data_IF_632285676517
#
_entry.id   IF_632285676517
#
_cell.length_a   1.000
_cell.length_b   1.000
_cell.length_c   1.000
_cell.angle_alpha   90.00
_cell.angle_beta   90.00
_cell.angle_gamma   90.00
#
_symmetry.space_group_name_H-M   'P 1'
#
loop_
_entity.id
_entity.type
_entity.pdbx_description
1 polymer ?
#
# COMPACT_ATOMS: atom_id res chain seq x y z
N UNK A 1 -62.23 37.88 -6.58
CA UNK A 1 -61.42 36.69 -5.39
C UNK A 1 -60.71 36.21 -6.01
N UNK A 2 -59.25 36.36 -6.32
CA UNK A 2 -58.73 35.73 -6.96
C UNK A 2 -58.12 34.83 -5.95
N UNK A 3 -58.28 33.63 -6.14
CA UNK A 3 -57.03 32.26 -5.51
C UNK A 3 -55.85 32.19 -5.86
N UNK A 4 -54.50 32.46 -5.08
CA UNK A 4 -53.37 32.26 -5.14
C UNK A 4 -52.83 30.63 -4.83
N UNK A 5 -52.48 30.16 -5.91
CA UNK A 5 -51.60 29.06 -5.92
C UNK A 5 -50.21 28.90 -4.81
N UNK A 6 -50.45 28.44 -4.37
CA UNK A 6 -48.81 27.70 -3.20
C UNK A 6 -47.56 27.74 -4.04
N UNK A 7 -46.50 28.60 -4.06
CA UNK A 7 -45.03 28.26 -4.77
C UNK A 7 -44.66 27.16 -4.42
N UNK A 8 -44.51 26.11 -6.11
CA UNK A 8 -43.34 25.44 -5.80
C UNK A 8 -41.84 25.41 -5.30
N UNK A 9 -41.65 24.79 -4.43
CA UNK A 9 -40.26 25.11 -4.00
C UNK A 9 -39.92 24.47 -4.67
N UNK A 10 -38.18 24.96 -5.45
CA UNK A 10 -37.32 24.81 -5.87
C UNK A 10 -36.54 23.64 -5.33
N UNK A 11 -36.39 22.52 -5.04
CA UNK A 11 -35.40 21.77 -4.54
C UNK A 11 -33.99 22.13 -5.43
N UNK A 12 -33.49 22.98 -5.21
CA UNK A 12 -32.20 23.43 -5.43
C UNK A 12 -31.22 22.06 -5.39
N UNK A 13 -30.75 21.23 -6.61
CA UNK A 13 -29.89 20.26 -6.53
C UNK A 13 -28.83 20.60 -5.96
N UNK A 14 -28.37 20.49 -4.71
CA UNK A 14 -27.31 20.62 -4.11
C UNK A 14 -26.22 19.73 -4.82
N UNK A 15 -25.46 20.87 -5.77
CA UNK A 15 -24.01 19.97 -6.75
C UNK A 15 -22.94 19.80 -5.20
N UNK A 16 -22.92 18.37 -4.42
CA UNK A 16 -21.92 17.72 -3.75
C UNK A 16 -21.06 18.80 -3.98
N UNK A 17 -20.24 19.28 -3.34
CA UNK A 17 -19.09 19.92 -2.95
C UNK A 17 -18.12 19.20 -3.53
N UNK A 18 -16.97 19.27 -4.26
CA UNK A 18 -15.92 17.98 -4.93
C UNK A 18 -15.31 17.88 -3.21
N UNK A 19 -15.11 18.93 -2.74
CA UNK A 19 -14.20 18.20 -1.52
C UNK A 19 -14.92 17.49 -0.55
N UNK A 20 -16.44 17.86 0.05
CA UNK A 20 -17.45 16.77 0.73
C UNK A 20 -17.42 15.57 0.08
N UNK A 21 -17.22 15.03 -1.57
CA UNK A 21 -17.57 13.96 -2.21
C UNK A 21 -16.09 13.80 -2.17
N UNK A 22 -15.17 13.88 -2.29
CA UNK A 22 -13.66 12.99 -1.59
C UNK A 22 -13.30 12.52 -0.52
N UNK A 23 -13.70 13.48 0.68
CA UNK A 23 -13.64 13.50 2.33
C UNK A 23 -14.49 12.37 2.24
N UNK A 24 -16.19 12.37 2.02
CA UNK A 24 -16.72 11.30 2.30
C UNK A 24 -16.03 9.62 1.64
N UNK A 25 -15.72 9.34 0.39
CA UNK A 25 -14.98 8.66 -0.26
C UNK A 25 -13.94 7.94 0.95
N UNK A 26 -13.16 8.36 1.65
CA UNK A 26 -11.97 8.42 1.93
C UNK A 26 -12.49 7.82 3.59
N UNK A 27 -13.27 8.22 3.80
CA UNK A 27 -14.35 7.75 5.26
C UNK A 27 -14.76 6.32 5.11
N UNK A 28 -15.55 6.18 3.82
CA UNK A 28 -15.81 4.58 3.74
C UNK A 28 -15.05 3.85 3.52
N UNK A 29 -13.79 4.11 2.43
CA UNK A 29 -12.09 3.16 2.75
C UNK A 29 -11.90 3.15 3.95
N UNK A 30 -12.08 4.09 5.00
CA UNK A 30 -11.20 3.98 6.22
C UNK A 30 -12.32 2.83 7.06
N UNK A 31 -13.87 2.99 6.71
CA UNK A 31 -14.42 2.35 7.55
C UNK A 31 -14.69 0.81 7.13
N UNK A 32 -14.16 0.90 5.48
CA UNK A 32 -13.81 -0.61 4.71
C UNK A 32 -12.52 -1.09 5.68
N UNK A 33 -11.37 -0.55 5.70
CA UNK A 33 -10.41 -1.06 6.69
C UNK A 33 -11.21 -1.73 7.85
N UNK A 34 -11.44 -0.79 8.71
CA UNK A 34 -11.92 -1.03 9.98
C UNK A 34 -12.82 -2.63 10.13
N UNK A 35 -14.08 -2.77 8.83
CA UNK A 35 -14.60 -3.61 8.89
C UNK A 35 -13.88 -4.92 8.42
N UNK A 36 -12.90 -4.65 7.30
CA UNK A 36 -12.23 -5.80 7.18
C UNK A 36 -11.52 -5.91 8.43
N UNK A 37 -10.53 -5.51 9.29
CA UNK A 37 -10.12 -6.15 9.97
C UNK A 37 -10.72 -6.74 11.69
N UNK A 38 -12.20 -6.54 11.41
CA UNK A 38 -12.57 -7.15 12.31
C UNK A 38 -13.20 -8.50 11.82
N UNK A 39 -13.83 -8.48 10.70
CA UNK A 39 -14.64 -9.48 10.13
C UNK A 39 -13.65 -10.53 8.76
N UNK A 40 -12.54 -9.61 8.42
CA UNK A 40 -11.83 -10.07 7.04
C UNK A 40 -12.48 -9.90 5.96
N UNK A 41 -11.63 -9.83 4.90
CA UNK A 41 -12.49 -9.33 3.75
C UNK A 41 -13.42 -10.27 2.80
N UNK A 42 -13.64 -11.63 3.08
CA UNK A 42 -14.35 -12.58 2.82
C UNK A 42 -15.94 -12.12 2.79
N UNK A 43 -15.80 -11.41 4.38
CA UNK A 43 -16.86 -11.52 4.63
C UNK A 43 -17.31 -9.84 5.08
N UNK A 44 -16.66 -9.02 4.62
CA UNK A 44 -16.79 -7.79 3.58
C UNK A 44 -18.34 -7.31 2.86
N UNK A 45 -19.34 -6.90 3.16
CA UNK A 45 -20.36 -6.32 2.54
C UNK A 45 -20.55 -4.99 2.44
N UNK A 46 -21.44 -4.51 1.54
CA UNK A 46 -21.59 -2.99 1.54
C UNK A 46 -22.26 -2.48 3.06
N UNK A 47 -23.09 -3.48 3.03
CA UNK A 47 -23.79 -3.40 4.10
C UNK A 47 -23.05 -2.77 5.74
N UNK A 48 -22.19 -3.78 5.53
CA UNK A 48 -21.38 -3.59 6.91
C UNK A 48 -20.65 -1.78 6.87
N UNK A 49 -19.88 -1.87 6.11
CA UNK A 49 -19.63 -0.92 5.90
C UNK A 49 -20.03 0.46 5.97
N UNK A 50 -21.30 0.78 5.50
CA UNK A 50 -22.53 1.39 6.05
C UNK A 50 -22.96 1.71 7.20
N UNK A 51 -23.09 0.69 7.68
CA UNK A 51 -23.47 0.70 9.33
C UNK A 51 -22.20 1.17 10.34
N UNK A 52 -20.88 0.93 10.29
CA UNK A 52 -19.56 1.31 10.47
C UNK A 52 -19.78 2.33 10.29
N UNK A 53 -19.95 3.05 8.92
CA UNK A 53 -19.55 4.80 8.79
C UNK A 53 -20.70 5.54 9.02
N UNK A 54 -22.24 5.09 9.55
CA UNK A 54 -23.42 5.86 10.17
C UNK A 54 -23.80 6.47 8.76
N UNK A 55 -23.98 5.76 7.67
CA UNK A 55 -24.80 5.96 6.36
C UNK A 55 -25.59 5.04 5.41
N UNK A 56 -26.38 5.62 4.64
CA UNK A 56 -27.34 4.60 4.01
C UNK A 56 -26.28 3.70 2.84
N UNK A 57 -27.02 2.22 2.76
CA UNK A 57 -26.22 1.87 1.49
C UNK A 57 -26.16 2.44 0.20
N UNK A 58 -27.54 3.15 0.07
CA UNK A 58 -27.45 3.90 -1.63
C UNK A 58 -26.01 4.63 -1.24
N UNK A 59 -25.61 5.93 0.06
CA UNK A 59 -24.82 6.57 -0.65
C UNK A 59 -23.24 5.52 -0.80
N UNK A 60 -23.43 4.48 -0.36
CA UNK A 60 -22.20 3.70 -0.36
C UNK A 60 -21.88 3.22 -1.60
N UNK A 61 -23.19 3.22 -2.03
CA UNK A 61 -23.53 2.30 -3.75
C UNK A 61 -23.09 3.82 -4.78
N UNK A 62 -23.32 5.10 -4.71
CA UNK A 62 -23.12 6.65 -5.09
C UNK A 62 -21.80 6.45 -5.12
N UNK A 63 -20.80 6.11 -4.37
CA UNK A 63 -19.62 6.65 -4.01
C UNK A 63 -19.18 4.94 -5.11
N UNK A 64 -18.77 3.86 -5.09
CA UNK A 64 -18.31 2.65 -5.13
C UNK A 64 -18.93 1.53 -6.03
N UNK A 65 -20.04 1.53 -6.76
CA UNK A 65 -21.31 0.75 -7.53
C UNK A 65 -21.38 -0.24 -6.69
N UNK A 66 -20.38 -0.91 -6.33
CA UNK A 66 -20.12 -2.50 -6.18
C UNK A 66 -19.41 -2.71 -4.83
N UNK A 67 -19.48 -4.11 -4.50
CA UNK A 67 -18.27 -4.24 -3.69
C UNK A 67 -16.74 -4.45 -3.88
N UNK A 68 -17.23 -4.80 -5.21
CA UNK A 68 -15.29 -5.19 -6.15
C UNK A 68 -15.08 -3.96 -6.32
N UNK A 69 -15.85 -2.72 -6.84
CA UNK A 69 -14.89 -1.55 -6.99
C UNK A 69 -14.68 -0.93 -5.52
N UNK A 70 -15.22 -1.15 -4.46
CA UNK A 70 -14.89 -0.77 -3.15
C UNK A 70 -13.40 -0.85 -2.78
N UNK A 71 -13.47 -2.60 -2.98
CA UNK A 71 -11.92 -2.85 -2.81
C UNK A 71 -10.87 -2.77 -3.25
N UNK A 72 -10.94 -2.86 -4.55
CA UNK A 72 -10.35 -2.20 -5.59
C UNK A 72 -10.11 -0.38 -5.34
N UNK A 73 -10.78 0.20 -5.13
CA UNK A 73 -10.45 1.68 -4.66
C UNK A 73 -9.82 1.72 -3.21
N UNK A 74 -10.08 1.07 -2.20
CA UNK A 74 -9.17 0.74 -0.81
C UNK A 74 -7.93 0.03 -1.22
N UNK A 75 -7.40 -1.07 -2.44
CA UNK A 75 -5.89 -0.88 -2.49
C UNK A 75 -5.31 0.09 -3.08
N UNK A 76 -5.74 1.11 -3.69
CA UNK A 76 -5.20 2.26 -4.85
C UNK A 76 -5.19 2.92 -3.75
N UNK A 77 -6.53 2.95 -2.42
CA UNK A 77 -5.90 4.41 -1.41
C UNK A 77 -4.68 3.71 -0.68
N UNK A 78 -4.38 2.35 -0.08
CA UNK A 78 -3.39 2.22 0.58
C UNK A 78 -2.17 2.33 0.02
N UNK A 79 -2.10 2.04 -1.15
CA UNK A 79 -0.89 2.22 -2.60
C UNK A 79 -0.14 3.58 -2.12
N UNK A 80 -1.03 4.24 -2.07
CA UNK A 80 -1.23 5.62 -2.71
C UNK A 80 -0.74 6.39 -1.07
N UNK A 81 -1.52 5.87 -0.89
CA UNK A 81 -1.12 6.59 1.02
C UNK A 81 0.80 6.27 1.38
N UNK A 82 0.44 4.84 1.24
CA UNK A 82 2.55 4.09 1.39
C UNK A 82 3.34 5.36 0.11
N UNK A 83 2.82 5.15 -0.78
CA UNK A 83 3.59 5.68 -1.58
C UNK A 83 3.79 7.35 -1.23
N UNK A 84 2.65 8.42 -1.05
CA UNK A 84 3.26 9.69 -0.39
C UNK A 84 3.80 9.46 0.82
N UNK A 85 3.96 8.86 1.77
CA UNK A 85 4.82 8.56 2.83
C UNK A 85 6.32 8.19 2.62
N UNK A 86 6.35 7.83 1.61
CA UNK A 86 7.99 7.16 1.08
C UNK A 86 8.37 8.45 0.54
N UNK A 87 7.49 9.64 -0.12
CA UNK A 87 8.40 10.80 -1.14
C UNK A 87 8.49 11.60 -0.05
N UNK A 88 7.15 11.60 0.90
CA UNK A 88 7.47 12.76 2.01
C UNK A 88 8.54 12.55 2.93
N UNK A 89 9.16 11.31 3.31
CA UNK A 89 10.23 10.71 4.36
C UNK A 89 11.51 11.02 3.87
N UNK A 90 11.49 10.29 2.46
CA UNK A 90 12.61 10.04 1.51
C UNK A 90 13.52 11.22 1.60
N UNK A 91 12.48 12.39 1.06
CA UNK A 91 13.12 13.81 0.70
C UNK A 91 14.06 14.28 1.90
N UNK A 92 13.51 14.25 2.96
CA UNK A 92 13.90 14.61 4.31
C UNK A 92 15.53 13.92 4.86
N UNK A 93 15.77 12.89 3.75
CA UNK A 93 16.84 11.91 4.70
C UNK A 93 17.70 12.12 3.11
N UNK A 94 19.06 12.55 4.13
CA UNK A 94 20.49 12.89 2.99
C UNK A 94 21.23 11.69 2.75
N UNK A 95 21.26 10.94 3.60
CA UNK A 95 22.11 9.44 3.34
C UNK A 95 21.33 8.68 2.36
N UNK A 96 22.16 7.59 1.56
CA UNK A 96 21.41 7.12 1.17
C UNK A 96 21.18 5.78 1.50
N UNK A 97 21.90 5.24 2.65
CA UNK A 97 21.96 4.27 3.77
C UNK A 97 20.18 4.04 4.53
N UNK A 98 20.33 5.45 5.25
CA UNK A 98 19.18 5.91 5.80
C UNK A 98 18.10 5.73 4.96
N UNK A 99 17.81 6.14 3.61
CA UNK A 99 16.86 6.27 2.97
C UNK A 99 16.40 4.73 2.81
N UNK A 100 17.25 3.62 2.55
CA UNK A 100 17.26 2.02 2.13
C UNK A 100 16.40 1.26 3.58
N UNK A 101 16.96 2.13 4.52
CA UNK A 101 16.34 1.48 6.05
C UNK A 101 14.87 2.15 6.42
N UNK A 102 14.91 3.64 5.94
CA UNK A 102 13.32 3.94 6.00
C UNK A 102 12.70 3.56 4.44
N UNK A 103 12.84 3.18 4.10
CA UNK A 103 11.81 2.44 2.70
C UNK A 103 11.68 1.22 3.52
N UNK A 104 11.98 0.87 4.01
CA UNK A 104 11.98 -1.04 4.70
C UNK A 104 11.39 -0.62 5.55
N UNK A 105 11.10 0.21 6.76
CA UNK A 105 10.51 0.43 7.90
C UNK A 105 9.54 0.89 7.50
N UNK A 106 8.87 1.48 6.34
CA UNK A 106 7.79 2.28 6.08
C UNK A 106 7.06 0.50 5.44
N UNK A 107 7.78 -0.16 4.82
CA UNK A 107 6.58 -1.41 4.49
C UNK A 107 5.98 -2.42 5.77
N UNK A 108 6.30 -1.92 7.14
CA UNK A 108 6.39 -2.27 8.31
C UNK A 108 5.53 -1.21 9.25
N UNK A 109 5.65 -0.36 8.74
CA UNK A 109 4.88 1.03 9.50
C UNK A 109 3.57 0.28 9.98
N UNK A 110 2.83 0.78 11.65
CA UNK A 110 1.81 0.47 12.09
C UNK A 110 0.90 0.53 11.07
N UNK A 111 0.65 1.58 10.74
CA UNK A 111 -0.80 1.28 8.98
C UNK A 111 -0.53 0.32 8.10
N UNK A 112 0.88 0.31 7.68
CA UNK A 112 0.81 -1.51 6.93
C UNK A 112 0.65 -2.64 7.58
N UNK A 113 0.94 -2.46 8.83
CA UNK A 113 0.48 -3.63 9.85
C UNK A 113 -1.16 -3.37 10.19
N UNK A 114 -1.36 -2.48 10.56
CA UNK A 114 -2.70 -2.44 10.95
C UNK A 114 -3.78 -3.76 10.77
N UNK A 115 -4.64 -4.24 11.39
CA UNK A 115 -5.69 -5.14 11.22
C UNK A 115 -6.04 -4.74 9.81
N UNK A 116 -6.65 -4.10 9.37
CA UNK A 116 -7.62 -3.65 8.07
C UNK A 116 -6.78 -3.65 7.14
N UNK A 117 -5.52 -3.56 6.85
CA UNK A 117 -4.33 -3.04 5.96
C UNK A 117 -3.81 -4.69 5.92
N UNK A 118 -3.45 -5.30 6.67
CA UNK A 118 -2.87 -6.44 6.70
C UNK A 118 -3.74 -7.53 6.47
N UNK A 119 -4.67 -7.84 6.18
CA UNK A 119 -6.29 -8.28 5.77
C UNK A 119 -6.41 -8.01 4.19
N UNK A 120 -5.85 -7.00 3.71
CA UNK A 120 -6.51 -6.39 2.68
C UNK A 120 -5.21 -6.87 1.48
N UNK A 121 -3.88 -6.77 2.07
CA UNK A 121 -2.60 -7.08 1.49
C UNK A 121 -2.23 -8.64 0.84
N UNK A 122 -2.70 -9.80 1.24
CA UNK A 122 -2.69 -11.06 0.55
C UNK A 122 -3.75 -10.87 -0.28
N UNK A 123 -4.63 -10.40 -0.06
CA UNK A 123 -6.08 -10.45 -0.91
C UNK A 123 -5.66 -9.95 -2.46
N UNK A 124 -5.14 -8.90 -2.27
CA UNK A 124 -4.60 -8.18 -3.67
C UNK A 124 -3.37 -8.81 -4.07
N UNK A 125 -2.64 -9.01 -3.19
CA UNK A 125 -1.67 -10.30 -4.43
C UNK A 125 -2.05 -11.54 -4.99
N UNK A 126 -3.48 -11.79 -3.97
CA UNK A 126 -3.92 -13.42 -4.80
C UNK A 126 -5.00 -13.08 -6.09
N UNK A 127 -5.58 -11.31 -5.75
CA UNK A 127 -6.27 -11.06 -7.32
C UNK A 127 -5.49 -10.61 -8.03
N UNK A 128 -4.02 -10.42 -7.99
CA UNK A 128 -3.67 -10.18 -9.17
C UNK A 128 -3.21 -10.89 -9.78
N UNK A 129 -3.52 -11.95 -9.60
CA UNK A 129 -3.53 -13.12 -10.55
C UNK A 129 -4.43 -13.50 -11.64
N UNK A 130 -5.82 -12.64 -11.35
CA UNK A 130 -6.81 -13.10 -11.78
C UNK A 130 -7.49 -12.01 -12.68
N UNK A 131 -6.86 -10.28 -11.95
CA UNK A 131 -7.64 -9.06 -12.20
C UNK A 131 -6.87 -8.55 -12.70
N UNK A 132 -6.37 -7.88 -14.54
CA UNK A 132 -5.60 -7.07 -14.82
C UNK A 132 -5.28 -5.45 -14.09
N UNK A 133 -6.67 -5.27 -13.83
CA UNK A 133 -6.40 -3.95 -13.06
C UNK A 133 -5.44 -4.15 -12.00
N UNK A 134 -5.55 -5.17 -11.10
CA UNK A 134 -5.20 -5.43 -9.80
C UNK A 134 -3.58 -5.64 -9.76
N UNK A 135 -3.09 -6.34 -10.95
CA UNK A 135 -2.10 -6.84 -11.33
C UNK A 135 -1.15 -5.45 -11.94
N UNK A 136 -1.76 -4.47 -12.50
CA UNK A 136 -1.32 -2.98 -13.16
C UNK A 136 -0.82 -2.63 -11.65
N UNK A 137 -1.50 -2.48 -10.85
CA UNK A 137 -1.33 -1.64 -9.59
C UNK A 137 -0.37 -2.27 -8.86
N UNK A 138 -0.27 -3.74 -8.59
CA UNK A 138 0.85 -4.15 -7.92
C UNK A 138 2.23 -3.94 -8.58
N UNK A 139 2.34 -4.06 -9.83
CA UNK A 139 3.29 -3.82 -11.16
C UNK A 139 4.07 -2.47 -10.88
N UNK A 140 2.90 -1.76 -10.59
CA UNK A 140 3.61 -0.39 -10.81
C UNK A 140 4.02 0.14 -9.92
N UNK A 141 3.48 -0.34 -8.33
CA UNK A 141 4.14 -0.27 -6.93
C UNK A 141 5.50 -0.86 -6.51
N UNK A 142 5.75 -1.93 -7.32
CA UNK A 142 6.77 -2.62 -7.00
C UNK A 142 7.87 -2.59 -7.69
N UNK A 143 7.69 -1.92 -9.12
CA UNK A 143 8.51 -1.25 -10.01
C UNK A 143 8.92 0.24 -9.21
N UNK A 144 8.06 1.18 -8.60
CA UNK A 144 8.60 2.05 -7.90
C UNK A 144 9.00 1.57 -7.17
N UNK A 145 9.28 0.94 -5.99
CA UNK A 145 9.97 0.34 -5.05
C UNK A 145 11.00 -0.06 -5.39
N UNK A 146 11.60 -0.84 -6.10
CA UNK A 146 12.41 -1.55 -6.56
C UNK A 146 13.29 -0.19 -7.03
N UNK A 147 12.77 0.58 -8.27
CA UNK A 147 13.38 2.19 -8.61
C UNK A 147 13.96 2.63 -7.48
N UNK A 148 13.37 3.11 -6.29
CA UNK A 148 14.22 3.35 -5.35
C UNK A 148 15.09 2.63 -4.54
N UNK A 149 15.09 1.26 -4.15
CA UNK A 149 15.89 0.42 -3.66
C UNK A 149 17.22 0.96 -5.02
N UNK A 150 17.43 0.52 -6.11
CA UNK A 150 18.27 0.87 -7.01
C UNK A 150 19.22 2.09 -7.17
N UNK A 151 18.48 3.18 -6.85
CA UNK A 151 18.75 4.17 -6.94
C UNK A 151 19.41 4.75 -5.41
N UNK A 152 18.98 4.35 -4.43
CA UNK A 152 19.71 3.96 -3.33
C UNK A 152 20.86 3.57 -3.21
N UNK A 153 21.01 2.27 -3.60
CA UNK A 153 22.00 1.75 -3.49
C UNK A 153 22.99 1.80 -4.53
N UNK A 154 22.90 2.64 -5.85
CA UNK A 154 24.03 3.23 -6.71
C UNK A 154 24.85 4.18 -5.98
N UNK A 155 23.64 5.28 -5.27
CA UNK A 155 24.49 6.02 -4.12
C UNK A 155 24.96 5.53 -3.01
N UNK A 156 24.85 4.31 -2.53
CA UNK A 156 25.78 4.51 -1.47
C UNK A 156 26.78 3.17 -2.14
N UNK A 157 27.00 3.73 -3.59
CA UNK A 157 28.41 3.02 -4.00
C UNK A 157 28.32 1.46 -4.69
N UNK A 158 26.99 1.05 -4.87
CA UNK A 158 27.07 -0.52 -5.32
C UNK A 158 26.60 -0.02 -7.32
N UNK A 159 27.74 -0.76 -7.56
CA UNK A 159 27.29 -0.82 -9.03
C UNK A 159 26.07 -1.13 -9.87
N UNK A 160 26.24 -0.84 -10.90
CA UNK A 160 24.42 -1.12 -11.62
C UNK A 160 23.68 -2.13 -11.67
N UNK A 161 25.30 -3.36 -11.65
CA UNK A 161 24.51 -4.67 -11.70
C UNK A 161 23.75 -5.19 -9.96
N UNK A 162 24.73 -4.59 -9.06
CA UNK A 162 24.66 -5.29 -7.58
C UNK A 162 23.62 -4.31 -7.23
N UNK A 163 23.58 -2.94 -7.37
CA UNK A 163 22.22 -2.70 -7.05
C UNK A 163 20.76 -3.03 -7.40
N UNK A 164 20.34 -3.24 -8.77
CA UNK A 164 19.66 -4.04 -9.35
C UNK A 164 19.13 -5.49 -8.78
N UNK A 165 20.60 -6.39 -8.16
CA UNK A 165 20.28 -7.66 -7.30
C UNK A 165 20.03 -7.49 -5.98
N UNK A 166 20.74 -6.23 -5.26
CA UNK A 166 20.30 -5.97 -4.21
C UNK A 166 18.88 -5.65 -4.16
N UNK A 167 18.05 -5.00 -4.81
CA UNK A 167 16.61 -4.10 -4.94
C UNK A 167 15.96 -5.36 -5.19
N UNK A 168 15.97 -6.06 -5.48
CA UNK A 168 15.34 -8.27 -6.01
C UNK A 168 15.17 -8.76 -4.90
N UNK A 169 16.50 -8.71 -4.34
CA UNK A 169 16.69 -9.20 -2.64
C UNK A 169 15.76 -8.85 -1.67
N UNK A 170 15.85 -7.08 -1.87
CA UNK A 170 15.01 -6.56 -0.97
C UNK A 170 13.32 -6.45 -0.73
N UNK A 171 13.19 -6.69 -2.03
CA UNK A 171 11.52 -6.84 -2.52
C UNK A 171 10.95 -8.27 -2.38
N UNK A 172 11.91 -9.22 -2.43
CA UNK A 172 11.80 -10.42 -1.90
C UNK A 172 11.56 -10.86 -0.17
N UNK A 173 12.41 -10.12 0.60
CA UNK A 173 12.76 -9.95 2.00
C UNK A 173 11.71 -9.36 2.39
N UNK A 174 10.71 -8.50 1.85
CA UNK A 174 10.11 -7.61 2.31
C UNK A 174 8.74 -8.57 1.90
N UNK A 175 8.91 -8.80 1.06
CA UNK A 175 7.35 -9.86 1.09
C UNK A 175 7.32 -11.51 1.88
N UNK A 176 8.83 -12.15 2.18
CA UNK A 176 8.92 -13.47 2.78
C UNK A 176 8.56 -12.80 4.21
N UNK A 177 9.55 -11.64 4.70
CA UNK A 177 9.34 -11.46 5.87
C UNK A 177 8.28 -10.95 6.80
N UNK A 178 7.15 -10.51 5.78
CA UNK A 178 5.70 -9.87 5.84
C UNK A 178 4.81 -11.11 5.95
N UNK A 179 5.38 -12.56 5.22
CA UNK A 179 4.23 -13.57 5.85
C UNK A 179 5.26 -14.21 6.75
N UNK A 180 6.29 -14.48 7.14
CA UNK A 180 6.42 -14.69 8.53
C UNK A 180 6.51 -14.08 9.44
N UNK A 181 5.93 -13.01 9.63
CA UNK A 181 5.61 -12.33 10.72
C UNK A 181 4.05 -11.98 10.81
N UNK A 182 3.29 -11.93 9.51
CA UNK A 182 2.04 -11.63 9.58
C UNK A 182 0.98 -13.33 9.69
N UNK A 183 1.63 -14.24 8.85
CA UNK A 183 0.89 -15.40 8.56
C UNK A 183 1.86 -16.22 9.40
N UNK A 184 2.77 -17.00 9.69
CA UNK A 184 3.48 -17.96 10.22
C UNK A 184 3.87 -17.24 12.01
N UNK A 185 3.53 -15.88 12.24
CA UNK A 185 3.90 -15.90 13.46
C UNK A 185 4.94 -15.90 14.15
N UNK A 186 6.45 -16.40 13.43
CA UNK A 186 7.44 -16.67 13.73
C UNK A 186 8.34 -15.88 13.97
N UNK A 187 8.35 -14.22 13.17
CA UNK A 187 9.34 -13.46 13.81
C UNK A 187 8.62 -12.36 14.59
N UNK A 188 9.09 -11.14 15.11
CA UNK A 188 8.66 -10.13 15.57
C UNK A 188 9.22 -9.13 14.39
N UNK A 189 8.21 -7.96 14.75
CA UNK A 189 8.33 -6.83 13.77
C UNK A 189 10.03 -6.13 14.10
N UNK A 190 10.36 -6.14 15.26
CA UNK A 190 11.62 -5.93 15.68
C UNK A 190 12.80 -6.87 15.48
N UNK A 191 12.91 -8.18 14.72
CA UNK A 191 13.44 -8.74 14.25
C UNK A 191 13.42 -8.53 12.81
N UNK A 192 12.37 -8.47 12.17
CA UNK A 192 12.00 -8.33 10.54
C UNK A 192 13.34 -6.84 10.47
N UNK A 193 12.73 -5.46 10.97
CA UNK A 193 13.60 -4.75 11.04
C UNK A 193 15.04 -4.95 10.72
N UNK A 194 15.84 -5.83 12.33
CA UNK A 194 17.11 -6.18 12.61
C UNK A 194 17.47 -6.37 11.21
N UNK A 195 17.16 -7.80 10.69
CA UNK A 195 17.06 -9.00 9.39
C UNK A 195 17.88 -7.74 8.38
N UNK A 196 16.59 -7.05 8.14
CA UNK A 196 16.76 -5.93 6.89
C UNK A 196 17.76 -5.18 6.78
N UNK A 197 17.93 -4.31 8.38
CA UNK A 197 18.87 -3.33 8.22
C UNK A 197 20.36 -3.86 8.12
N UNK A 198 20.80 -5.05 8.86
CA UNK A 198 21.59 -6.20 9.01
C UNK A 198 22.13 -6.38 7.10
N UNK A 199 20.93 -6.89 6.30
CA UNK A 199 21.62 -7.52 4.94
C UNK A 199 21.45 -5.70 4.12
N UNK A 200 21.24 -4.28 4.45
CA UNK A 200 21.31 -3.47 3.72
C UNK A 200 23.15 -2.56 4.49
N UNK A 201 23.18 -3.22 5.24
CA UNK A 201 24.62 -2.62 6.00
C UNK A 201 25.80 -3.46 5.58
N UNK A 202 25.56 -4.96 5.57
CA UNK A 202 26.72 -5.94 4.72
C UNK A 202 26.38 -5.57 3.19
N UNK A 203 25.07 -5.02 2.42
CA UNK A 203 25.22 -4.99 1.25
C UNK A 203 26.57 -3.21 0.86
N UNK A 204 25.77 -2.48 1.82
CA UNK A 204 26.85 -1.22 1.88
C UNK A 204 28.11 -1.28 2.23
N UNK A 205 28.62 -1.90 3.38
CA UNK A 205 29.82 -2.03 3.75
C UNK A 205 30.61 -2.67 3.43
N UNK A 206 31.01 -2.49 1.69
CA UNK A 206 32.08 -3.66 1.24
C UNK A 206 32.48 -5.02 1.16
N UNK A 207 31.80 -6.12 2.43
CA UNK A 207 31.96 -7.18 2.06
C UNK A 207 31.41 -7.93 1.31
N UNK A 208 30.95 -7.36 0.19
CA UNK A 208 30.44 -8.31 -1.10
C UNK A 208 31.47 -8.57 -1.96
N UNK A 209 32.51 -7.61 -2.14
CA UNK A 209 33.48 -7.08 -3.41
C UNK A 209 34.11 -8.97 -3.70
N UNK A 210 34.12 -9.80 -2.48
CA UNK A 210 34.32 -11.22 -2.59
C UNK A 210 33.50 -12.43 -2.79
N UNK A 211 32.10 -11.67 -2.55
CA UNK A 211 31.12 -13.03 -2.93
C UNK A 211 30.37 -13.57 -4.00
N UNK A 212 30.64 -12.70 -4.65
CA UNK A 212 29.63 -12.72 -6.23
C UNK A 212 30.95 -13.24 -7.56
N UNK A 213 31.86 -12.83 -7.14
CA UNK A 213 33.10 -13.63 -8.42
C UNK A 213 32.10 -15.15 -9.27
N UNK A 214 31.11 -15.37 -8.89
CA UNK A 214 30.96 -16.95 -9.23
C UNK A 214 29.71 -16.53 -10.43
N UNK A 215 28.71 -15.71 -9.75
CA UNK A 215 27.64 -15.35 -10.64
C UNK A 215 27.63 -14.93 -12.15
N UNK A 216 28.83 -14.05 -12.70
CA UNK A 216 29.69 -13.50 -13.52
C UNK A 216 28.99 -14.50 -14.63
N UNK A 217 29.24 -16.31 -14.91
CA UNK A 217 28.44 -16.60 -15.41
C UNK A 217 27.99 -17.50 -16.10
N UNK A 218 26.59 -17.06 -15.48
CA UNK A 218 25.21 -17.19 -15.93
C UNK A 218 24.22 -16.14 -17.11
N UNK A 219 25.37 -15.91 -17.70
CA UNK A 219 24.93 -15.11 -19.09
C UNK A 219 24.87 -15.60 -20.15
N UNK A 220 24.73 -16.98 -20.68
CA UNK A 220 24.51 -17.11 -22.46
C UNK A 220 23.64 -18.00 -22.78
#
# INVERSE_FOLDING_TARGET
MQVQKPGGTEIESRKDDPSQYEGMRYRLIDSTLEVVGHVGLEHLTIRKVSEHAGVSVGLVHHHFENKSNLVYKTFVYMIRSVRNQLIAGRRKISDPVERLKFTVDMCFSDEVMSPGAANVWPHMWSSSAHEVDVQRLCAAFSRRLRSNFIHDFRQAGCDAAMANIYAIQALALTHGLWIEHRVAGTVSIEEVLAIFHGVIDNATNQGWKTSFRGLANFGH
#
